data_IF_816981124881
#
_entry.id   IF_816981124881
#
_cell.length_a   1.000
_cell.length_b   1.000
_cell.length_c   1.000
_cell.angle_alpha   90.00
_cell.angle_beta   90.00
_cell.angle_gamma   90.00
#
_symmetry.space_group_name_H-M   'P 1'
#
loop_
_entity.id
_entity.type
_entity.pdbx_description
1 polymer ?
#
# COMPACT_ATOMS: atom_id res chain seq x y z
N UNK A 1 -32.04 43.44 -7.86
CA UNK A 1 -31.97 42.14 -6.86
C UNK A 1 -30.63 41.38 -7.76
N UNK A 2 -29.47 41.59 -7.83
CA UNK A 2 -28.55 41.10 -8.78
C UNK A 2 -28.34 39.49 -8.03
N UNK A 3 -28.89 38.69 -8.94
CA UNK A 3 -28.36 37.23 -8.60
C UNK A 3 -26.78 36.86 -8.21
N UNK A 4 -25.87 36.50 -7.19
CA UNK A 4 -25.21 36.47 -7.39
C UNK A 4 -25.24 34.54 -7.93
N UNK A 5 -24.16 34.40 -9.43
CA UNK A 5 -23.99 33.52 -9.50
C UNK A 5 -22.88 32.74 -8.79
N UNK A 6 -22.63 31.58 -7.99
CA UNK A 6 -22.04 30.90 -7.49
C UNK A 6 -21.12 29.94 -8.37
N UNK A 7 -20.07 30.33 -9.10
CA UNK A 7 -19.00 30.18 -10.25
C UNK A 7 -18.99 28.48 -9.20
N UNK A 8 -19.29 27.58 -9.33
CA UNK A 8 -18.28 26.29 -9.15
C UNK A 8 -17.37 26.44 -9.88
N UNK A 9 -16.40 26.87 -9.43
CA UNK A 9 -14.91 26.42 -10.33
C UNK A 9 -14.22 25.23 -10.11
N UNK A 10 -14.34 23.89 -10.96
CA UNK A 10 -13.86 23.32 -10.80
C UNK A 10 -12.98 23.48 -11.75
N UNK A 11 -11.87 23.54 -10.00
CA UNK A 11 -10.68 23.00 -10.65
C UNK A 11 -10.34 21.45 -10.89
N UNK A 12 -9.95 21.41 -12.24
CA UNK A 12 -9.46 19.60 -12.52
C UNK A 12 -8.16 19.21 -11.77
N UNK A 13 -8.57 19.04 -10.54
CA UNK A 13 -7.01 18.47 -10.00
C UNK A 13 -6.98 16.72 -10.85
N UNK A 14 -6.02 16.53 -11.21
CA UNK A 14 -5.37 15.26 -11.81
C UNK A 14 -5.09 14.65 -10.10
N UNK A 15 -5.91 13.71 -10.27
CA UNK A 15 -5.92 12.66 -8.91
C UNK A 15 -4.77 11.76 -9.15
N UNK A 16 -3.86 11.56 -8.63
CA UNK A 16 -3.31 10.04 -8.94
C UNK A 16 -2.88 9.28 -7.65
N UNK A 17 -3.35 8.07 -7.62
CA UNK A 17 -3.40 6.82 -6.48
C UNK A 17 -1.90 6.43 -6.39
N UNK A 18 -1.21 6.48 -5.57
CA UNK A 18 0.28 5.78 -5.13
C UNK A 18 -0.03 4.32 -4.47
N UNK A 19 -0.44 3.08 -5.52
CA UNK A 19 -0.80 2.09 -4.53
C UNK A 19 0.22 1.64 -4.46
N UNK A 20 0.46 1.13 -2.75
CA UNK A 20 1.30 0.53 -1.65
C UNK A 20 1.14 -0.64 -1.76
N UNK A 21 2.01 -1.54 -1.95
CA UNK A 21 1.47 -3.10 -1.55
C UNK A 21 0.85 -3.54 -0.30
N UNK A 22 0.07 -4.17 -0.25
CA UNK A 22 -0.96 -4.54 0.87
C UNK A 22 -1.41 -3.36 1.76
N UNK A 23 -2.21 -2.25 0.97
CA UNK A 23 -2.70 -1.40 2.14
C UNK A 23 -4.28 -0.71 1.78
N UNK A 24 -4.80 -2.32 1.14
CA UNK A 24 -6.04 -2.19 0.69
C UNK A 24 -6.59 -1.61 -0.56
N UNK A 25 -5.29 -1.67 -1.47
CA UNK A 25 -5.40 -0.66 -2.94
C UNK A 25 -6.13 -0.94 -3.93
N UNK A 26 -6.21 -2.63 -4.06
CA UNK A 26 -7.46 -2.96 -4.55
C UNK A 26 -8.42 -2.72 -4.85
N UNK A 27 -9.29 -2.67 -3.31
CA UNK A 27 -10.55 -2.17 -2.60
C UNK A 27 -10.55 -0.33 -3.10
N UNK A 28 -9.64 0.35 -3.05
CA UNK A 28 -9.72 1.48 -2.95
C UNK A 28 -10.21 1.33 -4.67
N UNK A 29 -9.07 1.53 -5.33
CA UNK A 29 -8.87 1.50 -6.52
C UNK A 29 -10.75 0.65 -7.10
N UNK A 30 -11.13 -0.23 -6.83
CA UNK A 30 -12.34 -1.02 -7.20
C UNK A 30 -13.42 0.41 -7.22
N UNK A 31 -13.23 0.81 -5.66
CA UNK A 31 -14.29 1.89 -5.25
C UNK A 31 -14.50 2.91 -6.14
N UNK A 32 -13.13 3.68 -6.72
CA UNK A 32 -12.77 5.09 -7.30
C UNK A 32 -13.55 4.78 -9.08
N UNK A 33 -13.08 3.43 -9.27
CA UNK A 33 -13.78 3.07 -10.67
C UNK A 33 -15.44 3.00 -10.35
N UNK A 34 -15.59 2.65 -9.68
CA UNK A 34 -17.51 2.45 -9.43
C UNK A 34 -17.69 3.76 -9.00
N UNK A 35 -17.09 4.68 -8.85
CA UNK A 35 -17.47 6.37 -8.40
C UNK A 35 -16.91 7.09 -9.49
N UNK A 36 -16.35 6.36 -10.98
CA UNK A 36 -16.10 7.18 -11.86
C UNK A 36 -15.38 8.25 -11.51
N UNK A 37 -14.11 7.82 -10.78
CA UNK A 37 -13.75 9.28 -10.53
C UNK A 37 -12.77 8.78 -11.56
N UNK A 38 -12.40 10.08 -11.74
CA UNK A 38 -10.83 9.92 -13.25
C UNK A 38 -9.59 10.23 -12.34
N UNK A 39 -8.47 9.34 -12.06
CA UNK A 39 -7.86 8.89 -11.96
C UNK A 39 -6.16 8.22 -12.35
N UNK A 40 -4.73 8.75 -12.00
CA UNK A 40 -4.02 7.42 -12.48
C UNK A 40 -3.70 6.76 -11.60
N UNK A 41 -3.33 5.46 -11.65
CA UNK A 41 -2.65 4.66 -11.09
C UNK A 41 -1.40 4.48 -11.04
N UNK A 42 0.06 4.86 -10.61
CA UNK A 42 1.07 4.59 -10.49
C UNK A 42 1.61 3.12 -10.22
N UNK A 43 0.47 2.76 -9.27
CA UNK A 43 1.30 0.96 -9.02
C UNK A 43 1.85 0.97 -7.92
N UNK A 44 2.74 0.07 -8.03
CA UNK A 44 3.82 -0.05 -6.80
C UNK A 44 5.02 0.87 -7.38
N UNK A 45 5.16 1.67 -8.31
CA UNK A 45 6.17 2.59 -8.83
C UNK A 45 6.34 3.53 -7.57
N UNK A 46 7.30 3.94 -7.25
CA UNK A 46 7.76 5.53 -6.50
C UNK A 46 8.80 5.99 -7.06
N UNK A 47 9.18 5.67 -9.01
CA UNK A 47 9.57 7.26 -9.51
C UNK A 47 8.77 8.49 -9.53
N UNK A 48 9.17 9.49 -9.66
CA UNK A 48 9.13 10.38 -10.09
C UNK A 48 8.08 11.28 -9.07
N UNK A 49 7.87 10.63 -7.82
CA UNK A 49 7.24 10.93 -6.82
C UNK A 49 7.65 12.79 -6.40
N UNK A 50 8.73 12.89 -6.08
CA UNK A 50 8.69 14.48 -5.85
C UNK A 50 8.44 15.13 -7.04
N UNK A 51 8.27 15.19 -8.51
CA UNK A 51 8.15 15.44 -9.27
C UNK A 51 6.71 15.66 -9.05
N UNK A 52 5.46 14.36 -8.93
CA UNK A 52 4.12 14.64 -8.46
C UNK A 52 3.93 15.21 -6.90
N UNK A 53 4.99 15.68 -6.21
CA UNK A 53 4.70 15.75 -5.01
C UNK A 53 4.61 17.37 -4.79
N UNK A 54 5.42 17.79 -5.99
CA UNK A 54 5.63 19.32 -5.88
C UNK A 54 4.71 20.33 -7.14
N UNK A 55 3.90 19.35 -7.81
CA UNK A 55 3.11 19.88 -8.27
C UNK A 55 1.48 20.15 -7.53
N UNK A 56 1.03 21.38 -7.75
CA UNK A 56 0.08 21.98 -6.77
C UNK A 56 -1.43 21.25 -7.70
N UNK A 57 -0.87 21.51 -8.64
CA UNK A 57 -2.19 20.80 -9.44
C UNK A 57 -2.94 19.45 -9.42
N UNK A 58 -1.83 18.52 -8.50
CA UNK A 58 -1.88 17.12 -8.84
C UNK A 58 -2.29 16.75 -7.11
N UNK A 59 -3.27 16.20 -7.08
CA UNK A 59 -3.90 15.58 -5.90
C UNK A 59 -3.11 13.96 -5.63
N UNK A 60 -2.36 14.06 -5.18
CA UNK A 60 -1.36 12.23 -4.55
C UNK A 60 -2.79 11.87 -3.70
N UNK A 61 -2.73 11.02 -3.69
CA UNK A 61 -3.15 10.05 -2.12
C UNK A 61 -3.06 8.56 -2.26
N UNK A 62 -2.76 7.96 -1.14
CA UNK A 62 -2.21 6.73 -1.21
C UNK A 62 -3.13 5.90 0.44
N UNK A 63 -2.92 4.77 0.55
CA UNK A 63 -3.03 4.41 1.83
C UNK A 63 -1.34 3.42 2.13
N UNK A 64 -2.18 3.21 3.80
CA UNK A 64 -0.75 2.72 4.57
C UNK A 64 -1.10 1.58 5.38
N UNK A 65 -0.18 0.91 6.40
CA UNK A 65 -0.66 -0.02 7.13
C UNK A 65 0.52 -0.16 7.87
N UNK A 66 0.27 -0.87 9.04
CA UNK A 66 1.57 -1.13 10.22
C UNK A 66 2.15 -1.67 9.73
N UNK A 67 3.49 -1.19 9.81
CA UNK A 67 4.76 -1.82 9.00
C UNK A 67 4.72 -3.72 9.21
N UNK A 68 4.93 -3.85 10.17
CA UNK A 68 4.70 -5.52 10.98
C UNK A 68 3.20 -6.06 10.22
N UNK A 69 2.18 -5.30 10.47
CA UNK A 69 1.70 -6.27 10.00
C UNK A 69 1.00 -6.41 8.05
N UNK A 70 1.70 -5.34 7.49
CA UNK A 70 1.94 -5.11 6.47
C UNK A 70 2.93 -6.12 5.88
N UNK A 71 4.22 -6.53 6.17
CA UNK A 71 5.00 -7.34 5.93
C UNK A 71 4.80 -9.07 5.98
N UNK A 72 4.26 -8.67 7.12
CA UNK A 72 3.29 -10.42 7.61
C UNK A 72 2.44 -10.60 6.22
N UNK A 73 1.64 -9.92 6.14
CA UNK A 73 0.76 -9.50 4.56
C UNK A 73 1.41 -10.11 3.55
N UNK A 74 2.25 -8.99 3.31
CA UNK A 74 3.19 -9.23 2.42
C UNK A 74 3.99 -10.98 1.90
N UNK A 75 4.13 -11.29 2.88
CA UNK A 75 5.24 -12.68 2.80
C UNK A 75 4.34 -13.46 2.41
N UNK A 76 3.04 -13.65 3.23
CA UNK A 76 2.20 -14.89 3.16
C UNK A 76 1.44 -14.32 1.60
N UNK A 77 1.51 -14.01 1.07
CA UNK A 77 0.98 -13.57 0.04
C UNK A 77 1.62 -13.75 -1.25
N UNK A 78 2.91 -13.57 -1.43
CA UNK A 78 4.30 -13.90 -1.88
C UNK A 78 4.38 -15.34 -2.16
N UNK A 79 3.75 -15.99 -1.04
CA UNK A 79 4.19 -17.46 -0.98
C UNK A 79 3.50 -18.37 -1.40
N UNK A 80 2.04 -17.55 -1.73
CA UNK A 80 0.38 -18.19 -2.33
C UNK A 80 1.15 -17.64 -3.85
N UNK A 81 1.24 -16.68 -4.11
CA UNK A 81 1.73 -15.91 -5.30
C UNK A 81 2.61 -17.02 -6.31
N UNK A 82 3.48 -17.56 -5.57
CA UNK A 82 4.62 -18.60 -6.05
C UNK A 82 3.61 -19.68 -6.63
N UNK A 83 2.46 -20.68 -6.27
CA UNK A 83 1.63 -21.77 -6.73
C UNK A 83 1.25 -21.20 -8.15
N UNK A 84 0.71 -19.69 -8.41
CA UNK A 84 0.30 -18.90 -10.08
C UNK A 84 1.51 -18.61 -10.97
N UNK A 85 2.97 -18.83 -10.39
CA UNK A 85 3.81 -18.55 -11.62
C UNK A 85 4.26 -19.97 -12.52
N UNK A 86 3.93 -19.02 -13.58
CA UNK A 86 4.77 -20.22 -14.66
C UNK A 86 6.60 -20.29 -14.80
N UNK A 87 6.91 -21.46 -14.05
CA UNK A 87 8.31 -21.79 -13.63
C UNK A 87 8.92 -21.79 -14.99
N UNK A 88 8.52 -21.54 -16.28
CA UNK A 88 9.28 -22.13 -17.51
C UNK A 88 9.93 -20.71 -18.02
N UNK A 89 8.98 -19.84 -17.76
CA UNK A 89 9.71 -18.44 -18.18
C UNK A 89 9.41 -17.23 -16.97
N UNK A 90 9.77 -17.67 -16.11
CA UNK A 90 9.46 -15.84 -14.98
C UNK A 90 10.12 -14.64 -15.17
N UNK A 91 9.19 -13.92 -14.97
CA UNK A 91 9.59 -12.69 -14.84
C UNK A 91 11.07 -12.24 -13.80
N UNK A 92 11.46 -11.05 -13.94
CA UNK A 92 12.66 -10.90 -12.89
C UNK A 92 11.88 -10.40 -11.64
N UNK A 93 10.62 -10.08 -11.37
CA UNK A 93 9.95 -10.14 -10.21
C UNK A 93 9.19 -11.72 -9.75
N UNK A 94 8.95 -12.67 -10.54
CA UNK A 94 8.34 -14.05 -10.28
C UNK A 94 9.87 -14.58 -9.77
N UNK A 95 11.21 -14.54 -10.23
CA UNK A 95 12.16 -14.92 -10.10
C UNK A 95 12.70 -14.80 -8.44
N UNK A 96 12.54 -13.76 -7.94
CA UNK A 96 12.64 -13.04 -6.89
C UNK A 96 11.61 -13.86 -5.43
N UNK A 97 10.50 -13.85 -6.03
CA UNK A 97 9.38 -15.10 -5.52
C UNK A 97 9.95 -16.06 -5.30
N UNK A 98 10.20 -16.97 -6.59
CA UNK A 98 10.68 -18.27 -6.35
C UNK A 98 12.03 -18.55 -5.52
N UNK A 99 12.64 -17.52 -5.44
CA UNK A 99 14.33 -17.32 -4.52
C UNK A 99 13.27 -17.78 -3.33
N UNK A 100 12.52 -16.69 -3.05
CA UNK A 100 11.94 -16.33 -1.50
C UNK A 100 11.17 -17.74 -1.06
N UNK A 101 10.77 -18.58 -1.50
CA UNK A 101 9.68 -19.68 -1.42
C UNK A 101 10.57 -20.68 -0.78
N UNK A 102 11.97 -20.62 -2.44
CA UNK A 102 13.09 -21.83 -2.13
C UNK A 102 13.58 -21.40 -0.71
N UNK A 103 14.13 -20.63 -0.03
CA UNK A 103 14.43 -19.95 0.94
C UNK A 103 13.99 -20.45 2.32
N UNK A 104 13.01 -19.70 2.15
CA UNK A 104 11.91 -19.78 3.33
C UNK A 104 10.97 -20.77 3.58
N UNK A 105 10.63 -21.54 2.66
CA UNK A 105 8.84 -22.19 2.35
C UNK A 105 7.79 -20.73 2.86
N UNK A 106 7.41 -21.60 4.01
CA UNK A 106 6.41 -20.57 4.95
C UNK A 106 6.86 -20.66 6.23
N UNK A 107 8.33 -20.25 6.68
CA UNK A 107 8.72 -20.00 7.59
C UNK A 107 8.88 -18.52 7.75
N UNK A 108 7.92 -17.61 8.53
CA UNK A 108 7.82 -16.54 8.67
C UNK A 108 8.83 -15.82 10.06
N UNK A 109 8.89 -16.71 10.80
CA UNK A 109 10.00 -16.50 11.35
C UNK A 109 11.16 -16.71 11.37
N UNK A 110 11.61 -17.55 10.76
CA UNK A 110 13.18 -17.51 10.04
C UNK A 110 13.43 -16.48 8.73
N UNK A 111 12.52 -16.34 8.43
CA UNK A 111 12.54 -15.00 7.35
C UNK A 111 12.73 -13.68 8.09
N UNK A 112 12.24 -13.60 9.19
CA UNK A 112 12.46 -12.35 10.05
C UNK A 112 13.77 -12.21 10.33
N UNK A 113 14.05 -13.02 11.40
CA UNK A 113 15.17 -13.54 11.89
C UNK A 113 16.47 -13.28 11.25
N UNK A 114 16.25 -13.80 9.56
CA UNK A 114 17.23 -13.35 8.82
C UNK A 114 17.43 -11.92 7.93
N UNK A 115 16.19 -11.20 8.17
CA UNK A 115 16.13 -10.26 7.48
C UNK A 115 15.82 -10.59 6.47
N UNK A 116 15.39 -11.52 5.87
CA UNK A 116 14.58 -11.64 4.51
C UNK A 116 13.87 -10.72 3.68
N UNK A 117 13.53 -10.05 4.21
CA UNK A 117 12.86 -8.65 4.06
C UNK A 117 13.93 -7.60 3.33
N UNK A 118 15.32 -7.59 3.88
CA UNK A 118 16.52 -6.88 2.97
C UNK A 118 17.51 -7.13 1.80
N UNK A 119 17.14 -8.77 2.25
CA UNK A 119 17.47 -9.44 0.63
C UNK A 119 16.99 -9.79 -0.38
N UNK A 120 15.76 -9.50 -0.57
CA UNK A 120 14.87 -9.61 -1.84
C UNK A 120 14.50 -8.53 -2.16
N UNK A 121 14.62 -7.81 -3.83
CA UNK A 121 14.36 -6.71 -4.43
C UNK A 121 12.94 -6.76 -4.53
N UNK A 122 11.98 -6.94 -4.03
CA UNK A 122 10.39 -7.00 -3.53
C UNK A 122 10.08 -5.94 -3.40
N UNK A 123 8.97 -5.08 -3.83
CA UNK A 123 8.68 -3.66 -3.71
C UNK A 123 7.81 -4.01 -2.57
N UNK A 124 6.98 -5.06 -2.15
CA UNK A 124 6.24 -5.85 -1.00
C UNK A 124 7.15 -5.14 -0.02
N UNK A 125 8.44 -5.61 0.28
CA UNK A 125 8.94 -5.51 1.67
C UNK A 125 9.52 -3.88 1.79
N UNK A 126 9.97 -2.90 0.76
CA UNK A 126 10.23 -1.54 1.19
C UNK A 126 9.26 -0.63 1.98
N UNK A 127 9.98 -0.01 2.67
CA UNK A 127 9.47 1.11 3.56
C UNK A 127 8.21 1.88 3.10
N UNK A 128 7.34 2.08 3.71
CA UNK A 128 6.12 2.84 3.18
C UNK A 128 6.65 4.31 2.93
N UNK A 129 7.34 5.02 3.79
CA UNK A 129 7.76 6.26 3.16
C UNK A 129 8.63 6.24 1.71
N UNK A 130 8.79 5.21 1.29
CA UNK A 130 9.18 5.40 -0.21
C UNK A 130 8.32 5.69 -0.86
N UNK A 131 7.28 5.83 -0.54
CA UNK A 131 6.52 5.86 -1.78
C UNK A 131 5.49 7.34 -1.09
N UNK A 132 5.40 7.79 0.31
CA UNK A 132 4.50 8.72 0.81
C UNK A 132 5.38 10.13 1.10
N UNK A 133 6.73 9.75 1.14
CA UNK A 133 7.67 11.16 1.72
C UNK A 133 8.96 10.95 0.32
N UNK A 134 9.10 12.66 0.02
CA UNK A 134 10.15 12.99 -0.34
C UNK A 134 11.03 13.70 0.74
N UNK A 135 12.24 14.08 0.22
CA UNK A 135 12.97 15.00 1.11
C UNK A 135 12.69 16.18 1.04
N UNK A 136 11.66 16.75 0.60
CA UNK A 136 11.06 18.32 0.64
C UNK A 136 9.51 17.74 0.96
N UNK A 137 9.09 17.29 0.49
CA UNK A 137 7.37 16.80 0.12
C UNK A 137 7.30 15.83 0.89
N UNK A 138 5.47 15.50 0.96
CA UNK A 138 4.66 14.63 1.24
C UNK A 138 3.08 14.41 0.28
N UNK A 139 2.86 13.17 0.28
CA UNK A 139 1.92 13.04 -0.52
C UNK A 139 0.42 14.17 0.10
N UNK A 140 -0.14 14.31 -0.59
CA UNK A 140 -1.78 15.58 -0.22
C UNK A 140 -2.40 14.48 0.45
N UNK A 141 -2.51 13.04 0.68
CA UNK A 141 -3.59 12.40 1.23
C UNK A 141 -3.22 10.91 2.05
N UNK A 142 -3.27 10.43 2.85
CA UNK A 142 -2.75 9.27 3.63
C UNK A 142 -4.20 8.22 4.03
N UNK A 143 -4.38 7.71 3.66
CA UNK A 143 -5.50 6.67 4.53
C UNK A 143 -4.91 5.36 5.48
N UNK A 144 -5.21 5.30 6.56
CA UNK A 144 -5.16 3.96 7.19
C UNK A 144 -5.94 2.52 6.71
N UNK A 145 -5.15 1.56 6.73
CA UNK A 145 -6.03 0.28 6.57
C UNK A 145 -6.31 -0.08 7.64
N UNK A 146 -5.88 0.24 9.35
CA UNK A 146 -6.65 0.12 10.39
C UNK A 146 -7.89 0.59 10.72
N UNK A 147 -8.30 1.81 10.05
CA UNK A 147 -9.39 2.77 9.99
C UNK A 147 -9.67 2.71 8.63
N UNK A 148 -9.98 1.72 7.32
CA UNK A 148 -10.19 1.87 6.34
C UNK A 148 -11.18 2.74 5.33
N UNK A 149 -12.40 2.54 6.29
CA UNK A 149 -13.25 2.65 6.31
C UNK A 149 -13.50 4.84 6.36
N UNK A 150 -13.26 4.85 7.75
CA UNK A 150 -12.78 6.18 7.61
C UNK A 150 -12.39 7.04 6.64
N UNK A 151 -10.98 6.10 6.45
CA UNK A 151 -9.95 7.11 5.77
C UNK A 151 -10.77 7.12 4.35
N UNK A 152 -11.45 6.52 3.85
CA UNK A 152 -12.24 6.04 2.47
C UNK A 152 -13.29 7.36 2.74
N UNK A 153 -13.89 7.29 3.94
CA UNK A 153 -14.94 8.19 3.97
C UNK A 153 -13.98 9.69 3.55
N UNK A 154 -13.59 10.18 4.38
CA UNK A 154 -12.43 11.11 4.06
C UNK A 154 -12.13 11.47 2.60
N UNK A 155 -11.68 10.34 2.19
CA UNK A 155 -10.81 10.84 0.46
C UNK A 155 -12.16 10.88 -0.11
N UNK A 156 -13.28 9.97 0.38
CA UNK A 156 -14.72 10.70 -0.94
C UNK A 156 -15.41 11.71 -0.90
N UNK A 157 -15.16 12.54 0.41
CA UNK A 157 -15.48 13.86 0.61
C UNK A 157 -14.64 14.84 -0.04
N UNK A 158 -13.35 14.48 -0.34
CA UNK A 158 -11.97 15.34 -0.77
C UNK A 158 -12.43 15.04 -2.27
N UNK A 159 -12.26 13.89 -2.60
CA UNK A 159 -13.03 13.79 -4.48
C UNK A 159 -14.29 14.19 -4.74
N UNK A 160 -15.46 14.78 -3.84
CA UNK A 160 -16.48 15.01 -3.97
C UNK A 160 -17.65 13.93 -5.01
N UNK A 161 -16.95 12.71 -4.46
CA UNK A 161 -17.92 11.40 -4.41
C UNK A 161 -18.69 11.05 -3.25
N UNK A 162 -19.96 10.24 -3.85
CA UNK A 162 -20.86 9.81 -2.13
C UNK A 162 -19.99 8.51 -1.95
N UNK A 163 -19.90 8.81 -0.32
CA UNK A 163 -19.53 7.65 0.33
C UNK A 163 -20.48 6.52 0.51
N UNK A 164 -19.25 5.78 0.21
CA UNK A 164 -20.28 3.75 0.31
C UNK A 164 -19.25 3.08 0.84
N UNK A 165 -19.17 2.37 1.50
CA UNK A 165 -18.14 1.22 2.47
C UNK A 165 -17.60 0.60 1.19
N UNK A 166 -16.40 0.21 1.79
CA UNK A 166 -15.17 -0.30 0.78
C UNK A 166 -15.86 -2.10 0.88
N UNK A 167 -16.09 -2.87 -0.32
CA UNK A 167 -16.11 -3.98 -0.70
C UNK A 167 -15.01 -4.94 -0.11
N UNK A 168 -15.20 -5.51 0.87
CA UNK A 168 -14.32 -6.78 1.46
C UNK A 168 -13.86 -7.72 -0.03
N UNK A 169 -12.83 -7.31 -0.97
CA UNK A 169 -12.07 -7.95 -2.10
C UNK A 169 -11.23 -8.65 -1.97
N UNK A 170 -10.90 -9.50 -0.55
CA UNK A 170 -9.94 -10.27 -0.51
C UNK A 170 -9.82 -11.42 0.79
N UNK A 171 -11.10 -11.24 0.96
CA UNK A 171 -11.36 -12.09 2.51
C UNK A 171 -10.82 -13.70 2.81
N UNK A 172 -11.14 -14.25 1.16
CA UNK A 172 -11.15 -15.42 0.73
C UNK A 172 -10.08 -16.63 1.07
N UNK A 173 -8.60 -15.92 1.51
CA UNK A 173 -7.49 -16.93 1.42
C UNK A 173 -6.42 -16.38 2.73
N UNK A 174 -6.81 -15.20 2.99
CA UNK A 174 -5.88 -14.41 4.25
C UNK A 174 -6.58 -15.39 5.69
N UNK A 175 -7.20 -15.16 5.96
CA UNK A 175 -7.76 -15.61 7.22
C UNK A 175 -7.04 -17.20 7.44
N UNK A 176 -6.72 -17.79 6.73
CA UNK A 176 -6.26 -19.62 6.97
C UNK A 176 -4.55 -19.14 7.55
N UNK A 177 -4.12 -17.62 7.36
CA UNK A 177 -2.60 -17.28 7.76
C UNK A 177 -2.91 -16.79 9.34
N UNK A 178 -4.02 -15.85 9.28
CA UNK A 178 -4.28 -15.28 10.57
C UNK A 178 -4.21 -16.31 11.52
N UNK A 179 -4.62 -17.29 11.32
CA UNK A 179 -4.62 -18.80 12.30
C UNK A 179 -3.53 -19.20 12.86
N UNK A 180 -2.24 -19.39 11.82
CA UNK A 180 -1.15 -19.43 11.63
C UNK A 180 -0.24 -18.48 12.81
N UNK A 181 -0.70 -18.19 14.17
CA UNK A 181 -0.06 -17.77 14.85
C UNK A 181 0.98 -17.57 14.78
N UNK A 182 2.39 -17.09 13.90
CA UNK A 182 3.54 -16.38 14.39
C UNK A 182 3.50 -15.11 14.98
N UNK A 183 2.98 -15.14 16.33
CA UNK A 183 2.81 -13.83 16.94
C UNK A 183 4.68 -13.20 17.02
N UNK A 184 4.79 -12.27 16.37
CA UNK A 184 5.89 -11.16 16.79
C UNK A 184 6.16 -11.16 18.41
N UNK A 185 7.68 -11.89 18.13
CA UNK A 185 8.02 -11.67 19.57
C UNK A 185 8.92 -10.66 19.52
N UNK A 186 9.34 -10.04 20.94
CA UNK A 186 10.56 -9.18 21.39
C UNK A 186 11.34 -8.99 19.91
N UNK A 187 12.26 -10.04 19.43
CA UNK A 187 13.36 -10.13 18.97
C UNK A 187 12.84 -10.00 17.58
N UNK A 188 11.72 -10.56 16.85
CA UNK A 188 11.53 -10.39 15.60
C UNK A 188 10.66 -8.37 15.27
N UNK A 189 10.38 -8.08 16.66
CA UNK A 189 9.42 -6.72 16.24
C UNK A 189 10.97 -5.67 16.30
N UNK A 190 11.88 -6.38 17.18
CA UNK A 190 13.12 -5.15 16.96
C UNK A 190 13.43 -5.15 15.59
N UNK A 191 13.88 -5.80 15.27
CA UNK A 191 14.57 -6.27 13.51
C UNK A 191 13.61 -5.56 12.83
N UNK A 192 11.96 -5.87 12.78
CA UNK A 192 11.21 -5.11 11.76
C UNK A 192 11.11 -3.81 12.32
N UNK A 193 10.67 -3.05 13.41
CA UNK A 193 10.97 -1.55 13.71
C UNK A 193 12.37 -0.92 13.32
N UNK A 194 13.76 -1.99 13.33
CA UNK A 194 14.73 -0.95 13.26
C UNK A 194 14.79 -0.66 11.28
N UNK A 195 14.21 -1.93 10.42
CA UNK A 195 14.08 -1.29 9.27
C UNK A 195 12.88 -0.21 8.58
N UNK A 196 12.09 -0.51 9.06
CA UNK A 196 10.80 0.46 9.33
C UNK A 196 11.05 1.56 10.28
N UNK A 197 11.90 2.22 10.82
CA UNK A 197 12.30 3.38 11.14
C UNK A 197 11.13 4.55 10.78
N UNK A 198 11.22 4.56 9.64
CA UNK A 198 11.05 5.65 9.34
C UNK A 198 9.16 6.01 9.13
N UNK A 199 8.75 4.18 8.60
CA UNK A 199 7.47 4.35 8.49
C UNK A 199 6.59 4.57 10.13
N UNK A 200 7.43 3.92 11.04
CA UNK A 200 6.95 4.27 12.64
C UNK A 200 6.91 5.96 12.71
N UNK A 201 8.22 6.50 12.45
CA UNK A 201 8.42 8.06 12.82
C UNK A 201 7.45 9.09 12.04
N UNK A 202 7.54 8.64 10.83
CA UNK A 202 6.74 9.69 9.82
C UNK A 202 5.18 9.42 9.56
N UNK A 203 4.99 8.06 9.76
CA UNK A 203 3.40 7.73 9.65
C UNK A 203 2.72 8.05 10.99
N UNK A 204 3.54 7.94 12.42
CA UNK A 204 2.86 8.01 13.38
C UNK A 204 2.65 6.52 13.53
N UNK A 205 3.62 5.28 13.17
CA UNK A 205 2.82 4.01 13.72
C UNK A 205 3.98 3.70 15.08
#
# INVERSE_FOLDING_TARGET
MRRLYRIKVYIIMNNVFIHIPKTAGKSVRLALNKHQVDFTDLGHSNKNIDVLFSDLEIFTFCFVRNPAERLKSAFFHLIEFYDLIDKNNPTNFESEIISLKEKYGSDFKKFILDSGFKKFKIAHFYPQTLWTHTENNKISFIGRFEDLNNSWKELSNILGVKYKPLEHVNDTKLISYIDNKSDYNNEMLRIVKCYYKDDYKKLGY
#
